data_IF_714793863733
#
_entry.id   IF_714793863733
#
_cell.length_a   1.000
_cell.length_b   1.000
_cell.length_c   1.000
_cell.angle_alpha   90.00
_cell.angle_beta   90.00
_cell.angle_gamma   90.00
#
_symmetry.space_group_name_H-M   'P 1'
#
loop_
_entity.id
_entity.type
_entity.pdbx_description
1 polymer ?
#
# COMPACT_ATOMS: atom_id res chain seq x y z
N UNK A 1 -30.45 2.62 -22.81
CA UNK A 1 -29.09 2.88 -22.60
C UNK A 1 -28.84 3.13 -21.24
N UNK A 2 -28.70 2.66 -19.72
CA UNK A 2 -28.54 3.39 -18.80
C UNK A 2 -27.71 4.14 -18.68
N UNK A 3 -28.04 5.71 -18.24
CA UNK A 3 -26.92 6.68 -18.03
C UNK A 3 -25.85 6.19 -16.94
N UNK A 4 -26.90 5.65 -15.69
CA UNK A 4 -26.28 5.71 -14.85
C UNK A 4 -24.63 4.77 -14.52
N UNK A 5 -25.15 3.39 -15.41
CA UNK A 5 -24.13 2.88 -15.70
C UNK A 5 -23.11 2.89 -16.39
N UNK A 6 -22.51 4.51 -16.71
CA UNK A 6 -21.40 5.31 -17.55
C UNK A 6 -21.18 6.32 -16.06
N UNK A 7 -21.71 6.42 -15.06
CA UNK A 7 -21.03 7.34 -14.18
C UNK A 7 -19.55 6.49 -13.34
N UNK A 8 -19.10 7.32 -13.32
CA UNK A 8 -17.76 6.83 -12.86
C UNK A 8 -17.95 5.86 -11.56
N UNK A 9 -18.81 6.53 -10.56
CA UNK A 9 -19.08 5.75 -9.37
C UNK A 9 -19.22 4.04 -9.64
N UNK A 10 -20.26 3.84 -10.45
CA UNK A 10 -21.02 2.49 -10.89
C UNK A 10 -19.87 1.91 -11.88
N UNK A 11 -19.77 2.57 -12.75
CA UNK A 11 -18.57 1.73 -13.86
C UNK A 11 -17.06 1.42 -13.21
N UNK A 12 -16.65 2.30 -12.64
CA UNK A 12 -14.79 1.83 -11.62
C UNK A 12 -15.22 1.98 -10.07
N UNK A 13 -15.54 3.07 -9.69
CA UNK A 13 -15.10 2.95 -8.15
C UNK A 13 -16.11 1.69 -7.32
N UNK A 14 -17.18 1.54 -7.57
CA UNK A 14 -18.19 0.40 -6.69
C UNK A 14 -17.36 -0.95 -6.88
N UNK A 15 -16.82 -1.56 -8.41
CA UNK A 15 -16.83 -2.31 -8.92
C UNK A 15 -15.34 -2.85 -7.76
N UNK A 16 -15.13 -1.38 -7.80
CA UNK A 16 -13.16 -2.17 -7.65
C UNK A 16 -13.30 -1.79 -6.11
N UNK A 17 -14.30 -1.82 -5.27
CA UNK A 17 -14.62 -1.57 -3.70
C UNK A 17 -15.10 -2.93 -3.64
N UNK A 18 -16.25 -3.39 -4.43
CA UNK A 18 -16.62 -4.91 -3.91
C UNK A 18 -15.74 -5.74 -4.87
N UNK A 19 -14.43 -5.57 -5.07
CA UNK A 19 -13.47 -6.44 -5.44
C UNK A 19 -12.51 -6.79 -4.53
N UNK A 20 -12.25 -5.73 -3.54
CA UNK A 20 -11.29 -5.58 -2.66
C UNK A 20 -11.77 -6.28 -1.54
N UNK A 21 -13.05 -5.99 -1.35
CA UNK A 21 -14.14 -6.76 -0.04
C UNK A 21 -14.04 -8.31 -0.25
N UNK A 22 -13.91 -8.67 -2.00
CA UNK A 22 -14.17 -10.00 -2.33
C UNK A 22 -13.12 -10.47 -1.59
N UNK A 23 -11.27 -9.68 -2.14
CA UNK A 23 -10.32 -10.35 -2.08
C UNK A 23 -9.60 -10.08 -0.53
N UNK A 24 -10.70 -9.89 0.55
CA UNK A 24 -10.91 -10.21 2.05
C UNK A 24 -10.15 -8.42 2.80
N UNK A 25 -10.35 -7.77 1.97
CA UNK A 25 -10.30 -6.46 2.64
C UNK A 25 -11.84 -6.04 3.37
N UNK A 26 -11.50 -5.38 4.65
CA UNK A 26 -12.70 -4.92 5.53
C UNK A 26 -12.71 -3.54 4.90
N UNK A 27 -14.16 -3.41 4.68
CA UNK A 27 -14.79 -2.21 4.09
C UNK A 27 -15.04 -1.40 5.10
N UNK A 28 -14.44 0.32 5.61
CA UNK A 28 -14.45 1.35 6.94
C UNK A 28 -15.49 2.32 5.64
N UNK A 29 -16.36 2.57 6.40
CA UNK A 29 -17.03 3.93 6.18
C UNK A 29 -16.01 5.24 6.10
N UNK A 30 -16.23 6.61 5.18
CA UNK A 30 -15.56 7.51 5.36
C UNK A 30 -16.23 8.08 6.79
N UNK A 31 -17.15 8.02 7.31
CA UNK A 31 -17.82 8.27 8.80
C UNK A 31 -16.78 7.91 9.66
N UNK A 32 -16.63 6.39 9.81
CA UNK A 32 -15.87 5.64 10.51
C UNK A 32 -14.28 5.61 10.51
N UNK A 33 -13.98 6.31 9.27
CA UNK A 33 -12.66 7.06 9.43
C UNK A 33 -12.63 8.14 9.64
N UNK A 34 -13.28 9.30 9.83
CA UNK A 34 -13.27 10.04 10.09
C UNK A 34 -13.66 9.88 11.75
N UNK A 35 -14.14 9.35 12.92
CA UNK A 35 -13.77 9.08 14.10
C UNK A 35 -12.83 8.87 14.16
N UNK A 36 -12.05 7.43 13.59
CA UNK A 36 -10.91 7.13 14.25
C UNK A 36 -9.76 8.20 13.68
N UNK A 37 -9.80 8.77 12.54
CA UNK A 37 -8.41 10.22 12.65
C UNK A 37 -8.89 11.33 13.47
N UNK A 38 -9.94 11.68 14.40
CA UNK A 38 -10.09 12.57 14.63
C UNK A 38 -10.33 14.47 13.96
N UNK A 39 -9.43 14.10 12.95
CA UNK A 39 -9.30 15.46 12.06
C UNK A 39 -8.78 15.07 10.83
N UNK A 40 -10.09 15.26 9.57
CA UNK A 40 -9.66 15.35 8.03
C UNK A 40 -7.99 15.45 8.03
N UNK A 41 -7.37 16.12 8.38
CA UNK A 41 -6.17 16.31 8.53
C UNK A 41 -5.28 15.08 8.32
N UNK A 42 -5.66 14.39 9.57
CA UNK A 42 -4.57 13.50 10.16
C UNK A 42 -5.22 11.65 8.85
N UNK A 43 -4.55 11.02 8.89
CA UNK A 43 -4.56 10.13 7.32
C UNK A 43 -4.73 8.61 8.15
N UNK A 44 -4.04 8.89 9.47
CA UNK A 44 -3.68 7.48 10.19
C UNK A 44 -4.98 7.24 10.81
N UNK A 45 -5.26 5.83 10.40
CA UNK A 45 -6.82 5.17 11.33
C UNK A 45 -5.77 4.33 12.96
N UNK A 46 -6.18 5.49 13.93
CA UNK A 46 -5.49 5.14 15.26
C UNK A 46 -5.87 3.98 15.92
N UNK A 47 -7.05 3.86 16.14
CA UNK A 47 -7.82 2.95 17.01
C UNK A 47 -6.93 1.42 16.37
N UNK A 48 -7.71 1.25 14.79
CA UNK A 48 -6.97 0.12 14.61
C UNK A 48 -5.77 0.45 14.74
N UNK A 49 -4.97 1.11 14.21
CA UNK A 49 -2.66 0.98 14.46
C UNK A 49 -2.71 0.62 16.25
N UNK A 50 -3.43 1.31 16.61
CA UNK A 50 -3.18 0.81 18.09
C UNK A 50 -3.21 -0.48 18.69
N UNK A 51 -4.67 -1.01 18.46
CA UNK A 51 -4.87 -2.38 18.42
C UNK A 51 -3.74 -3.45 17.91
N UNK A 52 -3.32 -3.05 16.40
CA UNK A 52 -2.43 -4.06 15.66
C UNK A 52 -0.85 -3.73 16.55
N UNK A 53 -0.28 -2.75 16.65
CA UNK A 53 0.92 -2.86 17.68
C UNK A 53 0.91 -2.83 18.96
N UNK A 54 -0.15 -3.22 19.42
CA UNK A 54 -0.37 -3.68 20.61
C UNK A 54 -0.59 -5.75 20.28
N UNK A 55 -0.84 -6.25 18.88
CA UNK A 55 -1.19 -7.44 19.04
C UNK A 55 0.14 -8.03 18.55
N UNK A 56 0.81 -7.24 17.41
CA UNK A 56 2.05 -7.60 17.12
C UNK A 56 3.03 -7.94 17.76
N UNK A 57 3.13 -7.17 18.70
CA UNK A 57 4.78 -6.63 19.14
C UNK A 57 4.60 -7.19 20.75
N UNK A 58 5.71 -7.62 21.02
CA UNK A 58 5.45 -8.37 22.48
C UNK A 58 7.17 -8.38 22.45
N UNK A 59 7.86 -8.34 23.70
CA UNK A 59 9.46 -8.62 23.54
C UNK A 59 9.90 -9.74 24.77
N UNK A 60 10.58 -9.46 24.58
CA UNK A 60 10.78 -11.11 25.64
C UNK A 60 12.03 -10.91 26.75
N UNK A 61 11.78 -10.39 27.97
CA UNK A 61 12.82 -10.09 28.72
C UNK A 61 12.78 -11.25 30.03
N UNK A 62 14.41 -12.24 30.41
CA UNK A 62 14.46 -13.14 30.93
C UNK A 62 13.73 -14.26 31.28
N UNK A 63 13.29 -14.08 29.56
CA UNK A 63 12.85 -15.65 29.59
C UNK A 63 11.00 -15.50 29.35
N UNK A 64 10.35 -14.56 30.10
CA UNK A 64 9.09 -13.98 29.99
C UNK A 64 8.48 -13.06 28.82
N UNK A 65 7.54 -13.06 28.08
CA UNK A 65 6.80 -12.44 26.79
C UNK A 65 6.19 -11.00 27.67
N UNK A 66 6.82 -10.49 27.52
CA UNK A 66 5.81 -8.67 27.95
C UNK A 66 5.18 -8.23 26.62
N UNK A 67 4.17 -7.22 27.15
CA UNK A 67 3.66 -6.17 26.04
C UNK A 67 4.41 -4.79 26.46
N UNK A 68 4.36 -4.33 25.30
CA UNK A 68 4.98 -2.92 25.51
C UNK A 68 4.32 -1.83 26.22
N UNK A 69 4.70 -0.99 26.80
CA UNK A 69 4.05 -0.16 27.35
C UNK A 69 2.79 1.16 26.61
N UNK A 70 1.66 1.46 27.23
CA UNK A 70 0.81 2.00 26.13
C UNK A 70 1.37 3.36 26.02
N UNK A 71 2.48 4.17 26.66
CA UNK A 71 3.25 5.24 26.26
C UNK A 71 4.09 4.89 25.38
N UNK A 72 4.57 3.62 25.17
CA UNK A 72 5.62 3.48 23.48
C UNK A 72 4.80 3.47 22.67
N UNK A 73 3.75 2.63 22.73
CA UNK A 73 2.96 2.32 21.53
C UNK A 73 1.95 3.53 21.36
N UNK A 74 1.83 4.70 21.66
CA UNK A 74 1.43 6.23 21.33
C UNK A 74 2.67 6.41 20.95
N UNK A 75 3.40 6.74 21.79
CA UNK A 75 4.99 7.56 20.63
C UNK A 75 5.04 6.42 19.60
N UNK A 76 5.12 5.41 19.23
CA UNK A 76 5.38 4.57 18.16
C UNK A 76 4.45 4.74 16.84
N UNK A 77 3.53 5.81 16.93
CA UNK A 77 2.28 6.25 16.42
C UNK A 77 2.56 7.59 16.04
N UNK A 78 3.01 8.22 16.56
CA UNK A 78 3.45 10.16 16.50
C UNK A 78 4.84 9.41 16.02
N UNK A 79 5.94 8.73 15.88
CA UNK A 79 6.68 8.67 15.57
C UNK A 79 6.66 8.10 13.87
N UNK A 80 5.78 7.20 13.91
CA UNK A 80 5.27 7.45 12.24
C UNK A 80 4.88 8.40 11.41
N UNK A 81 3.87 9.19 11.91
CA UNK A 81 3.86 10.69 11.57
C UNK A 81 4.51 11.77 10.93
N UNK A 82 5.39 11.35 10.87
CA UNK A 82 6.82 12.77 10.62
C UNK A 82 6.00 13.62 9.90
N UNK A 83 6.84 14.35 9.97
CA UNK A 83 6.08 15.68 9.39
C UNK A 83 6.65 15.93 8.30
N UNK A 84 6.33 16.56 7.05
CA UNK A 84 6.82 16.75 5.56
C UNK A 84 7.91 18.00 5.78
N UNK A 85 8.59 18.27 6.81
CA UNK A 85 9.57 19.17 6.83
C UNK A 85 10.70 18.81 5.63
N UNK A 86 11.24 17.87 5.32
CA UNK A 86 11.84 17.65 4.45
C UNK A 86 11.37 17.33 2.76
N UNK A 87 10.09 17.69 2.54
CA UNK A 87 9.25 17.38 1.66
C UNK A 87 8.73 15.90 1.78
N UNK A 88 8.04 15.63 0.39
CA UNK A 88 7.38 14.30 0.47
C UNK A 88 8.28 13.17 0.43
N UNK A 89 9.33 12.98 -0.50
CA UNK A 89 10.23 11.94 -0.74
C UNK A 89 10.64 11.56 -0.11
N UNK A 90 11.77 12.48 0.37
CA UNK A 90 12.52 11.94 2.11
C UNK A 90 11.58 11.88 3.43
N UNK A 91 10.51 12.74 3.50
CA UNK A 91 9.62 11.60 4.91
C UNK A 91 8.96 10.34 4.21
N UNK A 92 8.75 10.40 2.76
CA UNK A 92 8.09 8.59 2.52
C UNK A 92 9.19 7.56 3.04
N UNK A 93 10.31 8.21 2.52
CA UNK A 93 12.05 7.21 2.81
C UNK A 93 11.94 6.65 4.21
N UNK A 94 11.48 8.13 5.01
CA UNK A 94 11.59 7.91 6.50
C UNK A 94 10.46 6.83 7.07
N UNK A 95 9.45 7.00 6.75
CA UNK A 95 8.30 6.26 6.80
C UNK A 95 8.62 5.10 6.50
N UNK A 96 8.95 4.73 5.52
CA UNK A 96 8.87 3.39 4.51
C UNK A 96 10.29 2.57 5.28
N UNK A 97 11.14 2.96 6.01
CA UNK A 97 12.21 2.64 6.42
C UNK A 97 11.83 2.41 7.95
N UNK A 98 10.75 3.22 8.64
CA UNK A 98 10.27 2.49 10.09
C UNK A 98 9.32 1.08 9.61
N UNK A 99 8.44 1.15 8.36
CA UNK A 99 7.37 0.30 8.19
C UNK A 99 8.54 -0.98 7.55
N UNK A 100 9.30 -0.91 7.11
CA UNK A 100 10.60 -2.18 6.81
C UNK A 100 11.10 -2.70 8.42
N UNK A 101 11.87 -1.76 9.32
CA UNK A 101 12.80 -2.59 10.01
C UNK A 101 12.16 -2.13 11.29
N UNK A 102 10.98 -1.81 11.51
CA UNK A 102 10.38 -0.97 12.87
C UNK A 102 11.44 0.01 13.24
N UNK A 103 10.82 0.51 14.51
CA UNK A 103 11.66 1.04 15.44
C UNK A 103 11.63 1.04 17.19
N UNK A 104 13.06 0.75 17.53
CA UNK A 104 13.25 0.66 19.05
C UNK A 104 12.72 1.23 19.77
N UNK A 105 11.98 1.03 20.82
CA UNK A 105 11.73 1.63 21.87
C UNK A 105 12.17 1.40 23.46
N UNK A 106 12.73 2.22 24.28
CA UNK A 106 12.96 1.97 26.02
C UNK A 106 11.74 1.45 26.79
N UNK A 107 11.62 0.05 27.22
CA UNK A 107 10.42 -0.59 28.12
C UNK A 107 12.03 -0.66 29.75
N UNK A 108 10.75 -0.15 30.73
CA UNK A 108 11.58 -0.30 31.91
C UNK A 108 11.22 -2.17 32.41
N UNK A 109 12.54 -2.53 32.55
CA UNK A 109 12.26 -4.18 32.83
C UNK A 109 12.65 -4.40 34.18
N UNK A 110 12.92 -5.61 34.82
CA UNK A 110 12.76 -5.74 36.03
C UNK A 110 14.01 -5.44 36.64
N UNK A 111 14.10 -4.73 38.25
CA UNK A 111 14.94 -3.82 38.82
C UNK A 111 15.14 -2.48 38.26
N UNK A 112 14.28 -2.08 36.97
CA UNK A 112 14.35 -0.59 36.63
C UNK A 112 15.22 -0.61 36.13
N UNK A 113 16.07 -1.16 35.11
CA UNK A 113 17.03 -1.03 34.23
C UNK A 113 15.58 -0.94 32.97
N UNK A 114 16.49 0.28 31.71
CA UNK A 114 16.03 0.41 30.61
C UNK A 114 16.48 -0.15 29.70
N UNK A 115 16.12 -1.06 28.66
CA UNK A 115 16.31 -1.52 27.93
C UNK A 115 15.49 -1.22 25.91
N UNK A 116 15.78 -1.08 25.15
CA UNK A 116 15.10 -1.18 23.88
C UNK A 116 14.59 -2.34 23.23
N UNK A 117 13.90 -2.46 23.10
CA UNK A 117 13.21 -3.38 21.92
C UNK A 117 12.44 -3.11 20.55
N UNK A 118 12.83 -3.70 19.67
CA UNK A 118 12.09 -3.28 18.31
C UNK A 118 10.96 -3.57 18.46
N UNK A 119 9.90 -2.22 18.26
CA UNK A 119 8.02 -2.68 17.49
C UNK A 119 8.64 -2.29 15.89
N UNK A 120 7.46 -3.57 15.68
CA UNK A 120 7.15 -3.51 14.48
C UNK A 120 5.95 -2.89 13.58
N UNK A 121 5.79 -2.33 12.55
CA UNK A 121 4.41 -1.79 12.23
C UNK A 121 3.23 -2.40 11.20
N UNK A 122 4.36 -3.48 10.43
CA UNK A 122 3.93 -4.29 10.31
C UNK A 122 4.33 -5.71 9.73
N UNK A 123 3.75 -7.39 10.11
CA UNK A 123 4.57 -8.64 10.25
C UNK A 123 4.95 -8.64 8.53
N UNK A 124 6.12 -8.23 7.92
CA UNK A 124 5.89 -8.57 6.80
C UNK A 124 6.43 -10.60 6.22
N UNK A 125 6.54 -11.08 7.55
CA UNK A 125 7.04 -12.66 7.48
C UNK A 125 5.88 -13.23 7.79
N UNK A 126 5.06 -13.23 8.29
CA UNK A 126 3.82 -13.41 8.41
C UNK A 126 2.22 -12.33 8.10
N UNK A 127 1.98 -12.25 6.67
CA UNK A 127 1.34 -11.33 6.23
C UNK A 127 -0.31 -11.44 6.69
N UNK A 128 -0.40 -13.03 7.35
CA UNK A 128 -1.73 -12.99 7.90
C UNK A 128 -2.06 -12.36 9.41
N UNK A 129 -0.71 -12.14 9.91
CA UNK A 129 -0.96 -11.18 11.20
C UNK A 129 -1.36 -9.80 11.19
N UNK A 130 -1.62 -9.52 9.96
CA UNK A 130 -1.84 -7.86 9.54
C UNK A 130 -3.42 -7.87 9.06
N UNK A 131 -4.02 -6.57 9.00
CA UNK A 131 -5.29 -6.26 8.59
C UNK A 131 -5.26 -5.17 7.69
N UNK A 132 -6.01 -5.83 6.60
CA UNK A 132 -6.36 -4.81 5.13
C UNK A 132 -8.30 -4.57 5.67
N UNK A 133 -7.89 -2.90 5.18
CA UNK A 133 -8.81 -2.03 4.89
C UNK A 133 -8.93 -1.25 3.76
N UNK A 134 -10.14 -1.02 3.28
CA UNK A 134 -10.83 -0.13 2.29
C UNK A 134 -11.81 0.61 2.62
N UNK A 135 -11.52 1.79 2.36
CA UNK A 135 -12.63 3.17 2.04
C UNK A 135 -12.72 3.80 0.88
N UNK A 136 -14.09 4.24 0.64
CA UNK A 136 -13.92 5.57 -0.53
C UNK A 136 -13.93 7.15 -0.16
N UNK A 137 -14.02 7.34 -0.88
CA UNK A 137 -14.05 9.19 -0.68
C UNK A 137 -13.57 9.58 0.23
N UNK A 138 -12.37 9.50 1.04
CA UNK A 138 -11.18 9.57 2.23
C UNK A 138 -11.17 11.15 1.95
N UNK A 139 -11.96 11.90 2.49
CA UNK A 139 -11.47 12.85 2.61
C UNK A 139 -10.89 13.36 3.60
N UNK A 140 -9.40 14.12 2.82
CA UNK A 140 -8.23 15.21 3.32
C UNK A 140 -8.35 16.22 2.93
N UNK A 141 -8.68 17.21 4.36
CA UNK A 141 -7.71 18.45 4.72
C UNK A 141 -6.75 19.08 4.45
N UNK A 142 -6.15 20.05 3.54
CA UNK A 142 -4.56 20.40 3.28
C UNK A 142 -4.45 21.29 4.86
N UNK A 143 -2.99 21.34 5.52
CA UNK A 143 -2.22 22.26 5.94
C UNK A 143 -3.17 23.19 6.78
N UNK A 144 -3.14 23.73 5.99
CA UNK A 144 -4.21 25.49 6.16
C UNK A 144 -5.52 25.42 5.54
N UNK A 145 -6.16 24.33 5.45
CA UNK A 145 -7.47 24.43 5.42
C UNK A 145 -8.52 25.18 4.02
N UNK A 146 -7.65 25.54 3.45
CA UNK A 146 -7.91 25.67 1.99
C UNK A 146 -8.19 25.00 1.20
N UNK A 147 -7.67 24.34 0.82
CA UNK A 147 -8.19 23.03 0.25
C UNK A 147 -8.91 21.42 0.86
N UNK A 148 -9.34 21.01 0.28
CA UNK A 148 -8.93 19.74 0.74
C UNK A 148 -9.36 18.79 -1.07
N UNK A 149 -9.05 17.44 -0.93
CA UNK A 149 -9.27 16.59 -1.28
C UNK A 149 -10.30 14.86 -0.93
N UNK A 150 -10.39 14.34 -1.94
CA UNK A 150 -11.40 13.64 -1.75
C UNK A 150 -10.98 12.07 -2.33
N UNK A 151 -9.89 11.64 -2.32
CA UNK A 151 -9.63 10.37 -3.36
C UNK A 151 -10.35 9.21 -3.29
N UNK A 152 -10.91 8.53 -4.37
CA UNK A 152 -12.03 8.15 -4.69
C UNK A 152 -11.75 6.38 -3.92
N UNK A 153 -10.55 5.99 -3.63
CA UNK A 153 -10.27 4.96 -2.71
C UNK A 153 -9.04 4.59 -2.15
N UNK A 154 -8.59 4.27 -0.97
CA UNK A 154 -7.19 4.24 0.22
C UNK A 154 -7.72 2.89 0.39
N UNK A 155 -6.14 2.51 0.73
CA UNK A 155 -6.12 0.99 0.83
C UNK A 155 -4.92 0.82 2.46
N UNK A 156 -5.52 0.60 3.31
CA UNK A 156 -4.74 0.25 4.88
C UNK A 156 -4.22 -0.84 5.14
N UNK A 157 -3.05 -1.03 5.75
CA UNK A 157 -2.32 -2.13 6.41
C UNK A 157 -2.42 -1.49 7.62
N UNK A 158 -3.09 -2.36 8.76
CA UNK A 158 -2.95 -1.95 10.06
C UNK A 158 -3.26 -0.36 10.38
N UNK A 159 -4.38 0.15 9.99
CA UNK A 159 -4.29 1.34 9.64
C UNK A 159 -3.61 2.32 9.13
N UNK A 160 -2.86 2.29 8.74
CA UNK A 160 -1.54 2.33 8.00
C UNK A 160 -2.10 2.88 6.50
N UNK A 161 -2.52 3.95 5.74
CA UNK A 161 -2.64 3.90 3.95
C UNK A 161 -1.47 3.60 3.71
N UNK A 162 -1.50 2.95 2.45
CA UNK A 162 -0.65 2.07 1.73
C UNK A 162 -0.73 2.25 0.27
N UNK A 163 -1.67 2.65 -0.11
CA UNK A 163 -2.39 2.81 -1.45
C UNK A 163 -3.24 3.59 -1.73
N UNK A 164 -3.06 4.81 -2.48
CA UNK A 164 -4.38 5.84 -3.41
C UNK A 164 -4.60 5.32 -4.60
N UNK A 165 -6.05 5.19 -4.98
CA UNK A 165 -6.75 4.94 -6.45
C UNK A 165 -7.44 5.90 -6.98
N UNK A 166 -7.21 6.36 -7.79
CA UNK A 166 -8.40 7.42 -8.49
C UNK A 166 -8.99 6.42 -9.54
N UNK A 167 -10.05 6.89 -9.69
CA UNK A 167 -11.02 6.32 -10.66
C UNK A 167 -11.16 7.26 -11.47
N UNK A 168 -12.09 6.94 -12.76
CA UNK A 168 -12.75 7.85 -13.76
C UNK A 168 -13.70 6.70 -14.69
N UNK A 169 -14.69 7.62 -15.41
CA UNK A 169 -15.59 7.30 -16.08
C UNK A 169 -15.23 6.10 -17.18
N UNK A 170 -15.21 5.45 -17.85
CA UNK A 170 -15.17 4.17 -18.33
C UNK A 170 -14.58 5.25 -20.13
N UNK A 171 -14.86 6.15 -20.13
CA UNK A 171 -14.77 7.24 -21.95
C UNK A 171 -13.90 8.33 -21.68
N UNK A 172 -13.40 8.29 -20.21
CA UNK A 172 -12.21 9.61 -19.80
C UNK A 172 -11.17 9.24 -19.49
N UNK A 173 -9.99 9.57 -20.29
CA UNK A 173 -8.40 9.12 -20.07
C UNK A 173 -8.21 8.65 -19.15
N UNK A 174 -7.57 7.98 -19.12
CA UNK A 174 -6.57 7.47 -17.21
C UNK A 174 -5.62 8.51 -16.89
N UNK A 175 -5.01 9.02 -17.63
CA UNK A 175 -4.21 10.21 -17.55
C UNK A 175 -5.01 12.00 -16.95
N UNK A 176 -5.99 11.86 -16.83
CA UNK A 176 -6.25 12.42 -16.26
C UNK A 176 -6.90 12.40 -15.02
N UNK A 177 -6.94 10.92 -14.31
CA UNK A 177 -6.93 10.32 -12.93
C UNK A 177 -5.52 10.52 -12.36
N UNK A 178 -4.73 10.33 -13.62
CA UNK A 178 -3.09 10.38 -13.30
C UNK A 178 -2.53 12.17 -12.79
N UNK A 179 -3.15 13.00 -13.54
CA UNK A 179 -2.78 14.29 -13.20
C UNK A 179 -3.56 14.47 -12.31
N UNK A 180 -4.65 13.85 -11.82
CA UNK A 180 -5.62 14.92 -10.60
C UNK A 180 -4.71 13.62 -9.41
N UNK A 181 -4.24 12.86 -9.05
CA UNK A 181 -3.13 11.80 -8.32
C UNK A 181 -2.06 12.76 -8.02
N UNK A 182 -1.73 13.07 -9.36
CA UNK A 182 0.10 14.06 -9.36
C UNK A 182 -0.16 15.41 -8.83
N UNK A 183 -1.43 15.87 -8.56
CA UNK A 183 -2.08 17.66 -8.17
C UNK A 183 -2.29 17.70 -6.57
N UNK A 184 -2.55 16.51 -5.94
CA UNK A 184 -3.02 15.82 -4.73
C UNK A 184 -1.74 15.83 -3.92
N UNK A 185 -0.72 15.19 -4.93
CA UNK A 185 0.58 15.45 -3.11
C UNK A 185 1.05 16.81 -3.37
N UNK A 186 0.70 17.67 -3.89
CA UNK A 186 1.77 18.65 -3.92
C UNK A 186 1.50 19.49 -2.60
N UNK A 187 2.33 20.18 -2.26
CA UNK A 187 1.98 21.02 -1.10
C UNK A 187 1.30 21.51 -0.59
N UNK A 188 0.22 22.58 -1.52
CA UNK A 188 -1.43 22.81 -1.15
C UNK A 188 -2.14 22.37 -1.02
N UNK A 189 -2.16 21.07 -1.31
CA UNK A 189 -3.17 19.88 -1.40
C UNK A 189 -2.99 18.63 -0.08
N UNK A 190 -2.85 17.42 -0.03
CA UNK A 190 -3.07 16.46 0.75
C UNK A 190 -1.69 15.94 0.66
N UNK A 191 -0.35 16.10 0.89
CA UNK A 191 0.45 15.53 0.47
C UNK A 191 0.81 14.54 2.11
N UNK A 192 0.56 15.01 2.91
CA UNK A 192 0.17 13.95 4.51
C UNK A 192 -0.37 12.69 4.24
N UNK A 193 -1.13 12.33 2.73
CA UNK A 193 -2.01 11.16 2.95
C UNK A 193 -0.82 10.23 1.66
N UNK A 194 -0.11 10.86 0.89
CA UNK A 194 1.13 10.44 0.20
C UNK A 194 2.35 9.82 0.64
N UNK A 195 2.28 10.51 1.44
CA UNK A 195 3.63 10.16 3.07
C UNK A 195 3.98 8.93 3.07
N UNK A 196 2.92 8.22 3.30
CA UNK A 196 2.59 6.81 3.65
C UNK A 196 1.91 6.14 2.08
N UNK A 197 1.74 6.90 1.09
CA UNK A 197 1.53 5.82 -0.02
C UNK A 197 2.63 4.76 -0.77
N UNK A 198 2.57 3.73 -0.44
CA UNK A 198 3.44 2.79 -1.34
C UNK A 198 3.33 2.78 -2.87
N UNK A 199 1.88 2.48 -3.29
CA UNK A 199 1.27 2.85 -4.43
C UNK A 199 0.48 3.52 -4.96
N UNK A 200 -0.11 4.52 -6.02
CA UNK A 200 -0.67 5.33 -6.16
C UNK A 200 -1.29 4.70 -7.69
N UNK A 201 -2.27 4.89 -7.75
CA UNK A 201 -3.05 3.97 -9.00
C UNK A 201 -4.05 4.57 -9.84
N UNK A 202 -4.35 4.74 -11.01
CA UNK A 202 -4.80 5.47 -11.53
C UNK A 202 -5.67 4.33 -12.65
N UNK A 203 -7.25 4.80 -12.87
CA UNK A 203 -8.24 3.52 -13.55
C UNK A 203 -9.22 4.22 -14.00
N UNK A 204 -9.76 3.73 -15.30
CA UNK A 204 -11.19 4.46 -15.56
C UNK A 204 -12.08 2.95 -16.31
N UNK A 205 -11.50 1.71 -15.59
CA UNK A 205 -12.52 0.91 -15.91
C UNK A 205 -11.16 -0.21 -17.01
N UNK A 206 -11.16 0.42 -18.02
CA UNK A 206 -10.71 -0.08 -19.56
C UNK A 206 -9.00 0.17 -19.42
N UNK A 207 -8.50 0.97 -18.22
CA UNK A 207 -7.25 1.26 -18.75
C UNK A 207 -6.26 1.50 -17.14
N UNK A 208 -5.13 0.93 -16.28
CA UNK A 208 -4.79 1.42 -15.16
C UNK A 208 -3.36 1.61 -15.36
N UNK A 209 -2.95 2.63 -14.84
CA UNK A 209 -1.41 3.06 -14.59
C UNK A 209 -0.95 3.07 -12.87
N UNK A 210 0.15 2.50 -12.64
CA UNK A 210 0.46 2.43 -11.63
C UNK A 210 1.75 3.14 -11.74
N UNK A 211 2.39 3.89 -9.93
CA UNK A 211 3.38 4.32 -9.62
C UNK A 211 3.48 4.09 -8.07
N UNK A 212 4.43 5.17 -7.92
CA UNK A 212 4.72 5.94 -6.26
C UNK A 212 4.45 7.15 -5.87
N UNK A 213 4.24 7.46 -4.91
CA UNK A 213 4.38 8.84 -4.46
C UNK A 213 5.50 9.93 -4.67
N UNK A 214 5.63 10.76 -6.02
CA UNK A 214 6.27 11.36 -6.65
C UNK A 214 7.19 10.93 -8.08
N UNK A 215 6.24 10.24 -8.35
CA UNK A 215 6.08 10.00 -9.80
C UNK A 215 5.78 10.73 -10.79
N UNK A 216 6.39 11.81 -11.33
CA UNK A 216 6.11 12.71 -12.81
C UNK A 216 5.42 11.19 -13.90
N UNK A 217 4.24 12.03 -14.45
CA UNK A 217 3.23 11.11 -15.38
C UNK A 217 3.86 10.58 -16.06
N UNK A 218 5.11 11.04 -17.11
CA UNK A 218 6.06 9.78 -18.07
C UNK A 218 6.08 8.52 -17.44
N UNK A 219 6.03 8.45 -16.27
CA UNK A 219 7.36 7.53 -15.93
C UNK A 219 5.88 6.93 -15.13
N UNK A 220 4.75 6.46 -15.03
CA UNK A 220 3.43 5.75 -14.56
C UNK A 220 3.71 4.87 -15.94
N UNK A 221 3.08 3.39 -14.99
CA UNK A 221 3.42 2.40 -15.95
C UNK A 221 2.13 1.53 -15.87
N UNK A 222 2.28 0.47 -16.74
CA UNK A 222 1.29 -0.29 -16.65
C UNK A 222 1.69 -1.62 -16.24
N UNK A 223 0.93 -2.35 -15.61
CA UNK A 223 0.96 -3.97 -15.14
C UNK A 223 0.34 -4.82 -16.25
N UNK A 224 1.61 -5.82 -16.72
CA UNK A 224 1.00 -6.70 -17.00
C UNK A 224 1.29 -8.24 -16.61
N UNK A 225 0.19 -9.06 -15.69
CA UNK A 225 0.39 -10.21 -15.42
C UNK A 225 1.01 -11.63 -16.43
N UNK A 226 2.07 -11.65 -15.82
CA UNK A 226 2.40 -12.97 -16.92
C UNK A 226 2.40 -14.43 -16.44
N UNK A 227 1.69 -14.64 -15.00
CA UNK A 227 0.86 -15.76 -14.59
C UNK A 227 -0.16 -16.24 -14.60
N UNK A 228 -0.69 -16.18 -16.03
CA UNK A 228 -1.83 -16.08 -16.34
C UNK A 228 -2.86 -17.12 -15.92
N UNK A 229 -2.21 -18.35 -15.29
CA UNK A 229 -3.42 -19.19 -14.98
C UNK A 229 -3.60 -19.15 -13.23
N UNK A 230 -2.92 -18.41 -12.88
CA UNK A 230 -2.76 -17.47 -11.41
C UNK A 230 -4.15 -16.73 -11.67
N UNK A 231 -3.87 -15.38 -12.40
CA UNK A 231 -4.51 -14.61 -12.50
C UNK A 231 -6.46 -14.94 -12.91
N UNK A 232 -6.33 -15.47 -13.53
CA UNK A 232 -7.52 -16.55 -14.40
C UNK A 232 -8.17 -17.59 -13.04
N UNK A 233 -7.37 -17.84 -12.45
CA UNK A 233 -8.24 -18.63 -11.25
C UNK A 233 -8.43 -17.61 -10.71
N UNK A 234 -7.47 -16.71 -9.55
CA UNK A 234 -8.58 -15.54 -8.85
C UNK A 234 -9.61 -15.30 -9.47
N UNK A 235 -9.44 -14.89 -10.66
CA UNK A 235 -10.81 -13.51 -11.18
C UNK A 235 -12.09 -14.60 -11.27
N UNK A 236 -11.96 -15.74 -11.48
CA UNK A 236 -13.17 -16.58 -11.14
C UNK A 236 -13.53 -16.94 -10.14
N UNK A 237 -12.85 -16.32 -8.83
CA UNK A 237 -13.43 -16.93 -8.24
C UNK A 237 -14.33 -15.76 -7.37
N UNK A 238 -13.02 -14.25 -7.31
CA UNK A 238 -13.92 -13.05 -7.24
C UNK A 238 -14.51 -12.20 -7.91
N UNK A 239 -14.51 -12.61 -8.95
CA UNK A 239 -15.73 -12.01 -10.14
C UNK A 239 -16.59 -12.88 -11.04
N UNK A 240 -17.57 -13.48 -10.15
CA UNK A 240 -17.98 -15.28 -10.92
C UNK A 240 -19.35 -14.48 -11.40
N UNK A 241 -19.37 -13.14 -11.75
CA UNK A 241 -20.97 -13.05 -11.99
C UNK A 241 -20.56 -12.57 -13.16
N UNK A 242 -19.23 -11.62 -13.63
CA UNK A 242 -19.41 -10.97 -15.27
C UNK A 242 -18.07 -11.55 -15.48
N UNK A 243 -17.95 -10.69 -16.77
CA UNK A 243 -16.46 -10.33 -17.30
C UNK A 243 -15.58 -9.25 -16.74
N UNK A 244 -14.31 -10.06 -16.28
CA UNK A 244 -13.27 -9.41 -15.35
C UNK A 244 -12.67 -8.33 -16.66
N UNK A 245 -12.94 -7.11 -15.88
CA UNK A 245 -11.84 -5.96 -16.61
C UNK A 245 -10.84 -5.39 -16.46
N UNK A 246 -10.10 -4.66 -17.53
CA UNK A 246 -8.58 -4.48 -17.25
C UNK A 246 -8.56 -4.03 -15.41
N UNK A 247 -9.24 -2.83 -15.50
CA UNK A 247 -9.15 -2.61 -13.94
C UNK A 247 -9.10 -3.67 -12.61
N UNK A 248 -10.07 -4.99 -12.77
CA UNK A 248 -10.24 -6.26 -12.47
C UNK A 248 -8.74 -6.73 -12.31
N UNK A 249 -8.40 -7.45 -13.07
CA UNK A 249 -7.03 -7.79 -13.97
C UNK A 249 -5.83 -7.15 -12.55
N UNK A 250 -5.98 -5.83 -12.88
CA UNK A 250 -4.52 -5.02 -12.46
C UNK A 250 -5.31 -4.71 -10.89
N UNK A 251 -6.21 -5.04 -10.49
CA UNK A 251 -6.22 -4.71 -8.61
C UNK A 251 -6.02 -6.36 -8.15
N UNK A 252 -6.44 -7.66 -8.97
CA UNK A 252 -5.99 -9.00 -8.00
C UNK A 252 -4.75 -8.61 -8.40
N UNK A 253 -3.51 -8.79 -9.32
CA UNK A 253 -2.70 -8.91 -10.06
C UNK A 253 -1.58 -7.53 -8.93
N UNK A 254 -1.84 -6.30 -8.55
CA UNK A 254 -1.32 -5.66 -7.86
C UNK A 254 -1.18 -5.83 -6.25
N UNK A 255 -2.65 -6.39 -5.70
CA UNK A 255 -3.13 -5.74 -3.93
C UNK A 255 -3.76 -7.02 -3.56
N UNK A 256 -3.15 -8.36 -4.06
CA UNK A 256 -3.83 -9.82 -3.43
C UNK A 256 -2.51 -9.64 -2.06
N UNK A 257 -3.07 -9.99 -1.31
CA UNK A 257 -2.09 -10.07 -0.13
C UNK A 257 -0.60 -10.37 -0.30
N UNK A 258 -0.28 -11.48 -0.88
CA UNK A 258 0.93 -11.84 -1.26
C UNK A 258 1.29 -11.35 -1.55
N UNK A 259 1.12 -10.80 -3.07
CA UNK A 259 1.78 -9.51 -4.11
C UNK A 259 1.84 -8.20 -3.53
N UNK A 260 1.07 -7.69 -2.57
CA UNK A 260 1.39 -5.72 -1.73
C UNK A 260 2.04 -6.24 -1.18
N UNK A 261 2.75 -7.22 -0.35
CA UNK A 261 3.81 -7.47 0.74
C UNK A 261 4.83 -7.76 -0.24
N UNK A 262 5.44 -8.46 -1.10
CA UNK A 262 6.23 -8.69 -2.15
C UNK A 262 6.68 -7.12 -2.78
N UNK A 263 5.57 -7.14 -3.33
CA UNK A 263 5.95 -5.09 -4.25
C UNK A 263 6.79 -4.01 -3.63
N UNK A 264 5.87 -3.97 -2.29
CA UNK A 264 6.40 -3.28 -0.91
C UNK A 264 7.49 -3.55 -0.39
N UNK A 265 7.95 -4.94 -0.12
CA UNK A 265 9.09 -5.09 0.69
C UNK A 265 10.38 -5.18 -0.41
N UNK A 266 10.20 -5.64 -1.45
CA UNK A 266 11.14 -6.31 -2.20
C UNK A 266 11.42 -5.08 -3.50
N UNK A 267 10.33 -4.46 -3.77
CA UNK A 267 10.36 -4.02 -5.13
C UNK A 267 10.07 -2.25 -5.12
N UNK A 268 10.45 -1.54 -3.93
CA UNK A 268 10.20 -0.03 -4.19
C UNK A 268 11.82 0.08 -3.64
N UNK A 269 12.13 1.27 -3.84
CA UNK A 269 13.54 1.40 -3.35
C UNK A 269 12.93 3.26 -3.66
N UNK A 270 14.57 3.79 -3.52
CA UNK A 270 14.88 5.01 -3.02
C UNK A 270 15.92 5.30 -3.74
N UNK A 271 16.13 6.57 -4.45
CA UNK A 271 17.46 6.58 -5.26
C UNK A 271 17.57 8.03 -5.93
N UNK A 272 18.54 9.24 -5.25
CA UNK A 272 18.27 10.47 -5.24
C UNK A 272 17.13 11.45 -5.34
N UNK A 273 16.67 10.91 -4.05
CA UNK A 273 15.52 11.52 -3.81
C UNK A 273 14.05 11.39 -4.96
N UNK A 274 13.90 10.22 -5.23
CA UNK A 274 13.13 9.45 -5.98
C UNK A 274 12.50 8.36 -5.86
N UNK A 275 11.43 8.38 -5.17
CA UNK A 275 10.89 6.79 -4.56
C UNK A 275 10.43 6.20 -5.88
N UNK A 276 10.70 5.30 -5.83
CA UNK A 276 10.69 4.25 -7.52
C UNK A 276 9.97 2.57 -7.08
N UNK A 277 9.27 2.40 -8.20
CA UNK A 277 8.66 1.00 -7.71
C UNK A 277 8.89 -0.12 -9.54
N UNK A 278 8.77 -0.90 -9.18
CA UNK A 278 9.67 -1.76 -10.38
C UNK A 278 8.57 -1.90 -11.51
N UNK A 279 8.82 -2.11 -12.69
CA UNK A 279 7.71 -2.68 -13.93
C UNK A 279 7.69 -4.05 -13.87
N UNK A 280 6.33 -4.23 -14.21
CA UNK A 280 6.39 -5.71 -14.03
C UNK A 280 7.37 -6.84 -14.86
N UNK A 281 7.95 -6.65 -15.78
CA UNK A 281 8.92 -7.00 -16.03
C UNK A 281 10.44 -7.24 -15.36
N UNK A 282 10.58 -6.64 -14.24
CA UNK A 282 11.86 -6.44 -13.83
C UNK A 282 11.13 -7.67 -12.72
N UNK A 283 10.02 -7.37 -11.88
CA UNK A 283 9.10 -7.93 -11.08
C UNK A 283 8.96 -9.59 -11.68
N UNK A 284 8.40 -10.01 -12.46
CA UNK A 284 8.86 -11.54 -13.36
C UNK A 284 10.49 -11.77 -13.29
N UNK A 285 10.80 -10.81 -13.68
CA UNK A 285 12.26 -11.46 -14.02
C UNK A 285 13.13 -11.71 -12.84
N UNK A 286 12.97 -10.86 -11.83
CA UNK A 286 13.69 -11.11 -10.28
C UNK A 286 13.24 -12.46 -9.29
N UNK A 287 11.79 -12.56 -9.76
CA UNK A 287 10.92 -13.68 -9.48
C UNK A 287 11.56 -15.31 -9.93
N UNK A 288 11.71 -15.68 -11.58
CA UNK A 288 12.02 -16.46 -12.21
C UNK A 288 13.79 -16.51 -11.83
N UNK A 289 14.58 -15.77 -11.65
CA UNK A 289 15.86 -15.92 -10.83
C UNK A 289 16.01 -16.38 -9.84
N UNK A 290 15.29 -16.05 -8.56
CA UNK A 290 14.93 -16.14 -7.53
C UNK A 290 14.52 -17.72 -7.48
N UNK A 291 13.67 -18.32 -8.09
CA UNK A 291 13.31 -19.33 -8.52
C UNK A 291 14.89 -20.34 -8.33
N UNK A 292 15.37 -20.46 -10.02
CA UNK A 292 16.37 -20.94 -10.64
C UNK A 292 17.63 -21.03 -9.83
N UNK A 293 17.47 -19.99 -8.60
CA UNK A 293 19.12 -20.15 -7.84
C UNK A 293 18.61 -20.70 -6.37
N UNK A 294 17.49 -20.76 -6.41
CA UNK A 294 17.01 -21.86 -5.23
C UNK A 294 16.81 -23.46 -5.62
N UNK A 295 16.64 -23.38 -7.01
CA UNK A 295 16.51 -24.86 -7.12
C UNK A 295 18.28 -25.02 -7.54
N UNK A 296 18.53 -26.55 -7.05
CA UNK A 296 20.07 -27.34 -7.26
C UNK A 296 19.87 -28.49 -8.30
N UNK A 297 21.34 -28.36 -8.87
CA UNK A 297 21.24 -30.00 -9.68
C UNK A 297 21.18 -31.34 -8.63
N UNK A 298 21.72 -32.04 -9.55
CA UNK A 298 21.30 -33.70 -8.93
C UNK A 298 23.17 -33.33 -8.43
N UNK A 299 23.80 -32.58 -8.13
CA UNK A 299 25.10 -32.70 -7.55
C UNK A 299 25.18 -30.85 -6.40
N UNK A 300 24.37 -30.68 -6.06
CA UNK A 300 23.64 -29.60 -4.82
C UNK A 300 24.44 -28.56 -5.59
N UNK A 301 25.00 -28.27 -6.80
CA UNK A 301 24.99 -26.74 -7.47
C UNK A 301 24.05 -25.82 -7.55
N UNK A 302 24.10 -24.90 -7.50
CA UNK A 302 23.03 -23.85 -7.96
C UNK A 302 22.71 -23.99 -9.92
N UNK A 303 21.43 -23.26 -10.17
CA UNK A 303 21.22 -23.30 -11.43
C UNK A 303 21.90 -22.35 -11.77
N UNK A 304 22.39 -22.33 -13.19
CA UNK A 304 22.71 -20.77 -13.83
C UNK A 304 21.77 -20.54 -14.86
N UNK A 305 21.53 -19.45 -15.17
CA UNK A 305 20.39 -18.65 -16.19
C UNK A 305 20.74 -17.63 -16.96
N UNK A 306 20.31 -17.60 -17.80
CA UNK A 306 20.48 -16.17 -18.61
C UNK A 306 19.41 -15.30 -19.04
N UNK A 307 19.18 -14.02 -18.36
CA UNK A 307 18.02 -13.42 -18.52
C UNK A 307 18.25 -12.45 -19.75
N UNK A 308 17.22 -12.65 -20.98
CA UNK A 308 16.63 -11.66 -22.24
C UNK A 308 15.72 -11.14 -21.48
N UNK A 309 15.98 -9.83 -21.93
CA UNK A 309 14.84 -8.75 -21.80
C UNK A 309 14.71 -8.08 -22.99
N UNK A 310 13.71 -7.54 -23.82
CA UNK A 310 13.76 -6.87 -24.60
C UNK A 310 13.03 -5.65 -23.89
N UNK A 311 14.21 -4.88 -24.62
CA UNK A 311 14.19 -3.43 -24.44
C UNK A 311 12.97 -2.36 -24.90
N UNK A 312 11.78 -2.03 -24.48
CA UNK A 312 10.39 -1.17 -25.26
C UNK A 312 10.93 -0.09 -23.92
#
# INVERSE_FOLDING_TARGET
MDKDAYLEINASQRPALALFEAMGYTYISPADCDKQRGSRYHVLLRDILRGQLRRLNRYIYAGAENEFSAANIERAMEDLDEPLTDGLVRTSEKIYDALLLGKSYPETVGDGKMLSFNLKYIDWDNPQNNVFHVTEEFAVDSRDRQHNARPDIVLFINGIPFAVIECKAPHIPVEEAVGQMIRNQQAAYIPQLFKFAQLVVATNKNAVKYATAGTPKKFWSVWKEQDAEWLQTRLKALVPDRIPTEQDRNIVSLFSSERVFELIRYFILFDANVKKVCRYQQFFAVREIMKTIAESDEHDNRQSGVIWHTQG
#
